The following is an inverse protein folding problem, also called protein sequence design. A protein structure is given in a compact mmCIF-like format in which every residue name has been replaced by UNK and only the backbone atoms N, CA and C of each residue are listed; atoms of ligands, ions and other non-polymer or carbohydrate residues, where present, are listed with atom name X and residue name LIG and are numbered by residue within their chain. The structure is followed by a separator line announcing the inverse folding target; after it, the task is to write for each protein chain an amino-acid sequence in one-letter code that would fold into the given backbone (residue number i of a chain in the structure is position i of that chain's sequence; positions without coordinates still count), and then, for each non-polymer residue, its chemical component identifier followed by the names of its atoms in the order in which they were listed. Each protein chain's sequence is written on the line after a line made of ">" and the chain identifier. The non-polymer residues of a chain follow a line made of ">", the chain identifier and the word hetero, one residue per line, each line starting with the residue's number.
data_IF_085059876665
#
_entry.id   IF_085059876665
#
_cell.length_a   1.000
_cell.length_b   1.000
_cell.length_c   1.000
_cell.angle_alpha   90.00
_cell.angle_beta   90.00
_cell.angle_gamma   90.00
#
_symmetry.space_group_name_H-M   'P 1'
#
loop_
_entity.id
_entity.type
_entity.pdbx_description
1 polymer ?
#
# COMPACT_ATOMS: atom_id res chain seq x y z
N UNK A 1 1.46 24.42 -4.94
CA UNK A 1 2.17 24.10 -3.69
C UNK A 1 2.96 22.57 -3.72
N UNK A 2 4.14 22.72 -3.40
CA UNK A 2 4.81 21.55 -3.53
C UNK A 2 4.43 20.25 -3.51
N UNK A 3 4.28 19.06 -3.26
CA UNK A 3 4.05 18.06 -3.23
C UNK A 3 5.42 17.16 -3.17
N UNK A 4 6.10 17.62 -2.10
CA UNK A 4 7.15 16.43 -1.63
C UNK A 4 6.99 15.46 -1.75
N UNK A 5 7.06 14.56 -2.50
CA UNK A 5 7.23 13.14 -2.35
C UNK A 5 8.58 13.31 -1.28
N UNK A 6 7.99 11.99 -0.48
CA UNK A 6 8.87 11.99 0.19
C UNK A 6 10.80 11.39 0.06
N UNK A 7 11.82 12.05 -0.28
CA UNK A 7 13.17 11.64 -0.88
C UNK A 7 13.44 11.13 0.55
N UNK A 8 13.46 9.75 -0.31
CA UNK A 8 14.30 8.86 1.19
C UNK A 8 16.07 9.53 1.56
N UNK A 9 15.65 10.31 2.35
CA UNK A 9 17.10 10.73 2.82
C UNK A 9 17.89 9.04 3.61
N UNK A 10 19.14 9.59 3.54
CA UNK A 10 20.12 8.07 3.76
C UNK A 10 19.91 7.96 5.43
N UNK A 11 19.40 6.69 6.04
CA UNK A 11 19.03 6.80 7.17
C UNK A 11 17.77 6.71 7.54
N UNK A 12 17.16 7.16 6.88
CA UNK A 12 15.42 7.21 7.06
C UNK A 12 15.03 5.20 7.80
N UNK A 13 14.77 4.96 8.57
CA UNK A 13 14.18 3.82 9.25
C UNK A 13 12.48 3.89 9.58
N UNK A 14 11.50 3.40 8.62
CA UNK A 14 10.46 3.79 8.88
C UNK A 14 9.40 2.73 10.18
N UNK A 15 10.12 1.65 10.63
CA UNK A 15 9.38 0.92 11.52
C UNK A 15 9.73 1.96 12.99
N UNK A 16 10.71 2.64 13.29
CA UNK A 16 10.90 2.82 14.30
C UNK A 16 9.83 4.52 14.44
N UNK A 17 9.62 5.36 13.04
CA UNK A 17 8.83 5.69 12.77
C UNK A 17 7.20 5.75 12.90
N UNK A 18 6.93 4.66 12.97
CA UNK A 18 5.63 4.16 12.52
C UNK A 18 5.16 4.04 14.03
N UNK A 19 6.03 3.07 14.99
CA UNK A 19 5.79 2.95 16.30
C UNK A 19 5.83 4.19 16.97
N UNK A 20 6.43 4.93 16.67
CA UNK A 20 6.58 6.67 17.30
C UNK A 20 5.16 7.32 17.01
N UNK A 21 4.61 7.12 16.00
CA UNK A 21 3.38 7.06 15.24
C UNK A 21 3.50 8.62 14.55
N UNK A 22 5.26 8.78 14.62
CA UNK A 22 5.11 9.95 13.51
C UNK A 22 5.08 9.98 11.95
N UNK A 23 5.13 8.82 11.31
CA UNK A 23 5.06 8.21 10.33
C UNK A 23 3.37 8.55 10.27
N UNK A 24 2.66 9.43 8.99
CA UNK A 24 1.18 9.32 9.37
C UNK A 24 0.33 8.62 8.05
N UNK A 25 1.09 8.35 7.07
CA UNK A 25 1.02 7.52 6.28
C UNK A 25 1.92 7.17 5.37
N UNK A 26 1.64 6.17 4.68
CA UNK A 26 2.30 5.69 3.16
C UNK A 26 1.18 5.38 1.62
N UNK A 27 1.94 6.30 0.82
CA UNK A 27 1.69 6.15 -0.48
C UNK A 27 2.59 4.96 -1.37
N UNK A 28 1.89 3.86 -1.42
CA UNK A 28 2.39 2.50 -2.47
C UNK A 28 1.55 1.91 -3.32
N UNK A 29 2.26 1.64 -4.21
CA UNK A 29 1.70 0.66 -5.79
C UNK A 29 1.20 -0.01 -5.43
N UNK A 30 0.33 -0.46 -6.04
CA UNK A 30 -0.11 -1.92 -5.94
C UNK A 30 -1.23 -2.00 -7.09
N UNK A 31 -0.38 -2.85 -8.35
CA UNK A 31 -0.79 -2.63 -9.95
C UNK A 31 -1.54 -3.19 -10.50
N UNK A 32 -1.65 -4.27 -9.82
CA UNK A 32 -1.90 -5.28 -10.42
C UNK A 32 -3.00 -6.55 -9.71
N UNK A 33 -3.84 -7.50 -10.02
CA UNK A 33 -4.41 -7.80 -9.38
C UNK A 33 -3.29 -9.25 -8.82
N UNK A 34 -4.07 -10.07 -7.66
CA UNK A 34 -3.07 -11.35 -7.81
C UNK A 34 -3.22 -12.13 -8.55
N UNK A 35 -3.86 -12.32 -9.72
CA UNK A 35 -4.09 -13.57 -10.79
C UNK A 35 -2.65 -13.31 -11.63
N UNK A 36 -1.99 -12.10 -11.27
CA UNK A 36 -0.76 -11.67 -12.47
C UNK A 36 0.39 -12.64 -12.04
N UNK A 37 0.68 -13.41 -12.28
CA UNK A 37 1.90 -14.15 -12.30
C UNK A 37 3.50 -13.51 -11.58
N UNK A 38 3.87 -13.50 -10.93
CA UNK A 38 5.03 -12.89 -10.75
C UNK A 38 6.05 -12.27 -11.60
N UNK A 39 6.35 -13.43 -12.82
CA UNK A 39 7.21 -13.35 -13.82
C UNK A 39 7.05 -11.80 -14.87
N UNK A 40 5.08 -11.72 -14.58
CA UNK A 40 4.82 -10.62 -14.91
C UNK A 40 4.41 -9.45 -14.49
N UNK A 41 4.78 -9.36 -13.50
CA UNK A 41 4.76 -7.77 -12.37
C UNK A 41 6.15 -6.89 -12.88
N UNK A 42 7.50 -7.32 -13.15
CA UNK A 42 8.36 -6.26 -13.32
C UNK A 42 8.53 -5.41 -12.62
N UNK A 43 8.53 -5.84 -11.32
CA UNK A 43 9.09 -5.01 -10.23
C UNK A 43 7.45 -4.62 -9.14
N UNK A 44 6.36 -4.39 -10.29
CA UNK A 44 5.07 -4.11 -9.45
C UNK A 44 4.65 -4.94 -8.23
N UNK A 45 3.62 -4.32 -7.48
CA UNK A 45 3.32 -4.96 -6.55
C UNK A 45 1.62 -5.85 -6.63
N UNK A 46 1.25 -7.23 -6.36
CA UNK A 46 0.03 -7.36 -6.12
C UNK A 46 -0.38 -7.13 -4.49
N UNK A 47 -1.85 -7.22 -4.01
CA UNK A 47 -2.24 -7.00 -2.98
C UNK A 47 -1.63 -7.95 -2.28
N UNK A 48 -1.08 -9.01 -2.53
CA UNK A 48 -0.69 -10.44 -1.83
C UNK A 48 0.83 -10.08 -1.70
N UNK A 49 1.50 -9.53 -2.28
CA UNK A 49 2.54 -8.93 -2.37
C UNK A 49 2.85 -7.66 -1.40
N UNK A 50 2.05 -6.50 -1.67
CA UNK A 50 1.80 -5.50 -0.04
C UNK A 50 1.89 -6.08 1.35
N UNK A 51 0.35 -7.04 1.32
CA UNK A 51 0.41 -8.11 2.59
C UNK A 51 1.74 -8.50 3.42
N UNK A 52 2.70 -8.87 2.35
CA UNK A 52 3.93 -9.40 2.74
C UNK A 52 4.86 -8.44 2.82
N UNK A 53 5.33 -7.50 2.73
CA UNK A 53 5.95 -6.02 2.22
C UNK A 53 5.41 -5.32 4.49
N UNK A 54 4.43 -5.52 4.32
CA UNK A 54 3.77 -4.78 5.28
C UNK A 54 3.65 -5.50 6.79
N UNK A 55 3.63 -7.20 6.91
CA UNK A 55 3.90 -7.78 7.55
C UNK A 55 5.40 -8.24 8.02
N UNK A 56 6.44 -7.92 6.98
CA UNK A 56 7.89 -7.08 7.12
C UNK A 56 8.34 -6.09 7.74
N UNK A 57 7.70 -5.26 7.52
CA UNK A 57 7.57 -3.69 7.93
C UNK A 57 7.14 -3.74 9.40
N UNK A 58 6.64 -4.84 9.89
CA UNK A 58 5.72 -5.06 10.89
C UNK A 58 7.04 -5.86 12.03
N UNK A 59 7.66 -5.85 11.89
CA UNK A 59 9.46 -6.62 12.78
C UNK A 59 9.71 -5.75 13.06
N UNK A 60 9.84 -4.77 12.37
CA UNK A 60 11.06 -3.24 12.47
C UNK A 60 10.19 -2.12 13.06
N UNK A 61 8.39 -2.45 13.35
CA UNK A 61 7.83 -1.35 13.63
C UNK A 61 6.94 -1.71 14.97
N UNK A 62 7.75 -2.49 15.74
CA UNK A 62 7.34 -2.61 17.32
C UNK A 62 6.60 -3.84 17.58
N UNK A 63 6.74 -4.33 16.05
CA UNK A 63 5.78 -6.43 16.25
C UNK A 63 4.61 -6.09 16.32
N UNK A 64 3.67 -7.05 16.38
CA UNK A 64 2.37 -7.52 16.14
C UNK A 64 1.16 -5.82 16.77
N UNK A 65 0.22 -5.78 15.33
CA UNK A 65 -0.66 -4.62 15.89
C UNK A 65 -0.04 -3.45 15.58
N UNK A 66 1.53 -3.24 15.64
CA UNK A 66 2.11 -2.22 15.41
C UNK A 66 1.90 -1.22 14.09
N UNK A 67 0.42 -2.07 12.68
CA UNK A 67 0.85 -1.03 11.53
C UNK A 67 -0.82 -1.07 11.89
N UNK A 68 -1.62 -1.34 12.92
CA UNK A 68 -3.10 -1.36 13.07
C UNK A 68 -3.53 -0.09 12.49
N UNK A 69 -4.43 0.47 11.82
CA UNK A 69 -5.11 1.59 11.73
C UNK A 69 -4.01 2.68 10.97
N UNK A 70 -2.96 1.85 10.64
CA UNK A 70 -1.86 2.77 9.63
C UNK A 70 -2.53 3.03 8.34
N UNK A 71 -2.83 4.09 7.95
CA UNK A 71 -3.09 4.80 6.88
C UNK A 71 -1.96 4.38 5.28
N UNK A 72 -2.55 3.40 4.23
CA UNK A 72 -2.01 3.37 2.89
C UNK A 72 -2.71 3.61 1.72
N UNK A 73 -2.58 4.20 1.35
CA UNK A 73 -3.30 4.48 0.23
C UNK A 73 -2.46 3.90 -1.34
N UNK A 74 -3.30 3.18 -1.39
CA UNK A 74 -2.72 2.72 -2.80
C UNK A 74 -2.96 3.91 -4.16
N UNK A 75 -1.93 3.40 -5.05
CA UNK A 75 -1.89 4.27 -6.18
C UNK A 75 -1.42 3.19 -7.66
N UNK A 76 -1.17 3.77 -8.79
CA UNK A 76 -0.38 3.37 -9.94
C UNK A 76 -1.20 1.82 -10.29
N UNK A 77 -2.83 1.91 -9.68
CA UNK A 77 -3.24 0.83 -10.46
C UNK A 77 -3.45 0.50 -11.86
N UNK A 78 -3.06 -0.57 -12.54
CA UNK A 78 -2.95 -0.58 -14.08
C UNK A 78 -4.61 -1.04 -14.78
N UNK A 79 -4.83 -0.28 -14.97
CA UNK A 79 -6.14 -0.38 -16.14
C UNK A 79 -6.02 -2.04 -17.03
N UNK A 80 -7.58 -2.44 -17.00
CA UNK A 80 -7.12 -4.09 -17.57
C UNK A 80 -7.76 -3.57 -19.07
N UNK A 81 -7.05 -4.08 -20.32
CA UNK A 81 -7.34 -3.99 -21.56
C UNK A 81 -8.77 -4.90 -21.74
N UNK A 82 -9.35 -5.81 -21.20
CA UNK A 82 -10.25 -6.61 -21.18
C UNK A 82 -11.59 -5.99 -20.78
N UNK A 83 -12.55 -5.93 -21.49
CA UNK A 83 -13.77 -5.00 -21.76
C UNK A 83 -14.47 -5.92 -20.66
N UNK A 84 -15.02 -5.15 -19.61
CA UNK A 84 -15.81 -5.29 -18.40
C UNK A 84 -15.13 -6.05 -17.05
N UNK A 85 -14.03 -5.91 -16.93
CA UNK A 85 -13.27 -5.70 -16.28
C UNK A 85 -12.52 -5.05 -15.11
N UNK A 86 -13.37 -4.47 -13.47
CA UNK A 86 -12.76 -3.47 -12.89
C UNK A 86 -11.66 -3.91 -12.11
N UNK A 87 -10.56 -3.71 -12.77
CA UNK A 87 -9.13 -4.04 -12.09
C UNK A 87 -9.28 -3.45 -10.18
N UNK A 88 -9.60 -2.37 -10.77
CA UNK A 88 -9.18 -1.17 -9.65
C UNK A 88 -10.49 -2.33 -8.02
N UNK A 89 -11.67 -2.32 -8.49
CA UNK A 89 -12.76 -3.01 -7.72
C UNK A 89 -12.14 -4.46 -7.11
N UNK A 90 -11.11 -5.05 -8.20
CA UNK A 90 -10.54 -6.40 -7.47
C UNK A 90 -9.54 -6.29 -6.18
N UNK A 91 -9.26 -5.07 -6.89
CA UNK A 91 -7.10 -4.77 -6.12
C UNK A 91 -8.09 -4.75 -4.76
N UNK A 92 -9.42 -3.82 -4.65
CA UNK A 92 -10.17 -3.29 -3.42
C UNK A 92 -10.28 -4.30 -2.57
N UNK A 93 -11.51 -5.14 -3.27
CA UNK A 93 -11.42 -6.64 -2.48
C UNK A 93 -10.57 -7.42 -1.97
N UNK A 94 -9.35 -7.51 -2.63
CA UNK A 94 -8.14 -8.74 -2.27
C UNK A 94 -7.24 -7.98 -1.38
N UNK A 95 -7.33 -6.90 -1.05
CA UNK A 95 -6.71 -6.03 -0.15
C UNK A 95 -7.24 -5.94 1.09
N UNK A 96 -8.79 -5.80 1.23
CA UNK A 96 -9.71 -6.20 2.35
C UNK A 96 -9.40 -7.46 2.76
N UNK A 97 -9.95 -8.17 1.80
CA UNK A 97 -9.92 -9.75 2.14
C UNK A 97 -8.03 -10.42 2.85
N UNK A 98 -7.33 -9.67 1.83
CA UNK A 98 -6.07 -9.95 2.82
C UNK A 98 -5.27 -9.33 3.77
N UNK A 99 -6.26 -8.63 4.20
CA UNK A 99 -6.43 -7.58 5.70
C UNK A 99 -5.96 -7.91 6.89
N UNK A 100 -4.78 -9.00 7.32
CA UNK A 100 -4.32 -9.52 8.85
C UNK A 100 -4.01 -8.62 9.73
N UNK A 101 -3.12 -7.26 9.34
CA UNK A 101 -2.60 -6.45 9.85
C UNK A 101 -3.79 -5.25 10.63
N UNK A 102 -5.08 -5.30 9.91
CA UNK A 102 -5.81 -4.05 10.49
C UNK A 102 -5.16 -2.96 9.77
N UNK A 103 -4.42 -2.39 8.61
CA UNK A 103 -4.06 -1.34 8.22
C UNK A 103 -5.59 -0.59 7.53
N UNK A 104 -5.20 0.77 7.12
CA UNK A 104 -6.32 1.43 6.73
C UNK A 104 -6.19 1.60 5.06
N UNK A 105 -6.60 0.59 4.20
CA UNK A 105 -6.10 0.37 3.06
C UNK A 105 -7.09 1.68 2.23
N UNK A 106 -6.47 2.85 1.16
CA UNK A 106 -7.26 3.98 1.26
C UNK A 106 -6.99 3.89 -1.00
N UNK A 107 -7.99 3.83 -1.20
CA UNK A 107 -7.80 3.71 -2.51
C UNK A 107 -8.80 5.12 -2.96
N UNK A 108 -8.14 6.10 -3.16
CA UNK A 108 -7.95 7.60 -3.91
C UNK A 108 -8.67 7.61 -5.14
N UNK A 109 -10.05 8.13 -5.71
CA UNK A 109 -10.12 8.73 -7.19
C UNK A 109 -9.46 9.92 -7.03
N UNK A 110 -9.63 9.97 -8.65
CA UNK A 110 -8.86 11.76 -9.27
C UNK A 110 -9.69 12.55 -8.86
N UNK A 111 -9.24 13.76 -7.94
CA UNK A 111 -9.72 14.71 -7.52
C UNK A 111 -10.08 14.81 -6.22
N UNK A 112 -9.49 13.73 -5.51
CA UNK A 112 -9.48 12.92 -3.93
C UNK A 112 -8.52 14.18 -3.98
N UNK A 113 -8.87 14.52 -2.14
CA UNK A 113 -8.31 15.13 -1.18
C UNK A 113 -8.23 14.10 0.37
N UNK A 114 -7.03 13.68 0.38
CA UNK A 114 -6.40 13.26 2.00
C UNK A 114 -5.35 13.89 3.18
N UNK A 115 -5.99 13.62 3.92
CA UNK A 115 -5.23 14.18 5.40
C UNK A 115 -5.39 13.24 6.41
N UNK A 116 -4.13 13.49 7.28
CA UNK A 116 -3.82 12.63 8.01
C UNK A 116 -2.74 13.57 9.13
#
# INVERSE_FOLDING_TARGET
>A
MSSRAISIAPGVRWGPLIEQKKLKGMIIETSYPNEVEDKNLYGHLTPAWLQKELKNLTQYSGGEGSLKDFPVVISHIKPSLKQGEDVRATIKQQLEQGNSLGVKYILMEQGDRQTF
#
